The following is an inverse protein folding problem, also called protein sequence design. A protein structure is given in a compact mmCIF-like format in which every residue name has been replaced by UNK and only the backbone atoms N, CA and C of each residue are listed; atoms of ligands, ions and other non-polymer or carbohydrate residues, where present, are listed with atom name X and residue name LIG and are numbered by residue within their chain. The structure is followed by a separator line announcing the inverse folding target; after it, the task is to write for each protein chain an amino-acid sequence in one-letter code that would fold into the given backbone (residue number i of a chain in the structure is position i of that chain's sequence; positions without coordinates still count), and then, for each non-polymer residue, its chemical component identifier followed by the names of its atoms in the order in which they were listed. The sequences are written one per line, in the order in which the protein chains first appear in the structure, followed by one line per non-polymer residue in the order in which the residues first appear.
data_IF_602310430058
#
_entry.id   IF_602310430058
#
_cell.length_a   1.000
_cell.length_b   1.000
_cell.length_c   1.000
_cell.angle_alpha   90.00
_cell.angle_beta   90.00
_cell.angle_gamma   90.00
#
_symmetry.space_group_name_H-M   'P 1'
#
loop_
_entity.id
_entity.type
_entity.pdbx_description
1 polymer ?
#
# COMPACT_ATOMS: atom_id res chain seq x y z
N UNK A 1 -21.45 -47.98 -26.06
CA UNK A 1 -21.14 -46.56 -26.49
C UNK A 1 -21.96 -45.88 -24.65
N UNK A 2 -20.93 -45.25 -24.25
CA UNK A 2 -21.25 -44.54 -22.59
C UNK A 2 -19.65 -43.42 -22.97
N UNK A 3 -20.43 -42.19 -23.36
CA UNK A 3 -19.68 -40.80 -23.38
C UNK A 3 -19.24 -40.65 -21.93
N UNK A 4 -17.81 -41.12 -21.54
CA UNK A 4 -17.81 -40.30 -20.43
C UNK A 4 -17.43 -38.58 -20.18
N UNK A 5 -17.93 -37.59 -20.12
CA UNK A 5 -17.71 -36.18 -20.32
C UNK A 5 -16.29 -36.34 -19.46
N UNK A 6 -15.52 -35.79 -18.99
CA UNK A 6 -14.66 -35.22 -18.59
C UNK A 6 -15.14 -33.91 -18.21
N UNK A 7 -15.36 -33.78 -16.64
CA UNK A 7 -15.59 -32.45 -15.69
C UNK A 7 -14.41 -31.72 -15.74
N UNK A 8 -14.11 -30.94 -16.57
CA UNK A 8 -13.90 -29.54 -15.99
C UNK A 8 -13.84 -28.95 -15.17
N UNK A 9 -11.99 -29.37 -14.82
CA UNK A 9 -11.90 -29.04 -13.12
C UNK A 9 -11.43 -27.30 -13.66
N UNK A 10 -11.36 -26.59 -14.64
CA UNK A 10 -10.55 -25.29 -14.76
C UNK A 10 -11.80 -24.30 -14.05
N UNK A 11 -12.09 -24.55 -13.04
CA UNK A 11 -13.15 -23.64 -11.89
C UNK A 11 -12.02 -23.18 -10.92
N UNK A 12 -11.84 -21.66 -10.82
CA UNK A 12 -11.21 -21.06 -9.86
C UNK A 12 -9.87 -20.82 -9.29
N UNK A 13 -8.97 -20.58 -10.65
CA UNK A 13 -7.82 -19.65 -10.38
C UNK A 13 -8.58 -18.31 -10.34
N UNK A 14 -8.85 -17.73 -9.30
CA UNK A 14 -9.51 -16.41 -8.85
C UNK A 14 -8.25 -15.92 -9.93
N UNK A 15 -8.96 -15.05 -10.89
CA UNK A 15 -8.32 -14.63 -11.98
C UNK A 15 -8.24 -12.89 -11.28
N UNK A 16 -7.31 -13.19 -10.27
CA UNK A 16 -6.72 -11.93 -9.54
C UNK A 16 -5.92 -10.54 -10.12
N UNK A 17 -6.71 -9.39 -10.34
CA UNK A 17 -6.39 -8.48 -11.22
C UNK A 17 -5.13 -8.28 -10.75
N UNK A 18 -4.17 -8.21 -11.84
CA UNK A 18 -2.89 -7.63 -12.13
C UNK A 18 -2.58 -6.31 -11.48
N UNK A 19 -1.38 -6.07 -10.98
CA UNK A 19 -0.86 -5.26 -10.66
C UNK A 19 -0.75 -4.36 -11.61
N UNK A 20 -1.05 -2.63 -11.60
CA UNK A 20 -1.24 -1.49 -12.86
C UNK A 20 0.54 -1.15 -12.45
N UNK A 21 1.34 -1.06 -13.46
CA UNK A 21 2.30 -0.60 -13.79
C UNK A 21 3.01 0.45 -12.63
N UNK A 22 1.79 1.38 -12.13
CA UNK A 22 2.63 2.13 -11.24
C UNK A 22 2.08 1.32 -9.26
N UNK A 23 1.54 0.44 -9.32
CA UNK A 23 1.50 -0.30 -8.03
C UNK A 23 2.22 -1.43 -7.97
N UNK A 24 2.77 -1.75 -9.24
CA UNK A 24 3.75 -3.21 -9.44
C UNK A 24 5.11 -2.02 -9.47
N UNK A 25 5.34 -0.83 -9.96
CA UNK A 25 6.48 -0.45 -8.93
C UNK A 25 6.45 -0.07 -8.02
N UNK A 26 5.80 0.34 -7.36
CA UNK A 26 5.49 0.78 -5.85
C UNK A 26 6.02 -0.34 -4.66
N UNK A 27 5.33 -1.51 -5.28
CA UNK A 27 5.59 -2.64 -3.97
C UNK A 27 7.02 -3.22 -4.50
N UNK A 28 7.92 -3.14 -5.62
CA UNK A 28 9.07 -3.31 -6.22
C UNK A 28 10.17 -2.28 -5.27
N UNK A 29 9.33 -1.58 -5.37
CA UNK A 29 10.50 -0.49 -4.74
C UNK A 29 10.65 -0.50 -3.10
N UNK A 30 8.80 -1.06 -2.19
CA UNK A 30 8.98 -1.01 -1.01
C UNK A 30 9.52 -2.71 -0.75
N UNK A 31 9.74 -3.49 -1.91
CA UNK A 31 10.26 -4.66 -1.55
C UNK A 31 11.72 -4.79 -1.27
N UNK A 32 12.59 -3.65 -1.91
CA UNK A 32 13.96 -3.24 -1.62
C UNK A 32 14.23 -2.96 -0.35
N UNK A 33 13.23 -1.97 -0.03
CA UNK A 33 13.52 -1.23 1.56
C UNK A 33 12.79 -1.89 2.81
N UNK A 34 12.30 -3.05 2.46
CA UNK A 34 11.73 -3.85 3.87
C UNK A 34 13.33 -4.55 4.31
N UNK A 35 14.65 -4.98 3.96
CA UNK A 35 15.14 -5.27 4.82
C UNK A 35 16.09 -4.58 5.50
N UNK A 36 15.63 -3.21 4.83
CA UNK A 36 16.69 -2.33 5.83
C UNK A 36 15.40 -1.11 6.97
N UNK A 37 14.39 -2.00 6.93
CA UNK A 37 13.15 -0.96 7.95
C UNK A 37 13.01 -2.35 9.08
N UNK A 38 13.58 -2.14 10.28
CA UNK A 38 13.72 -2.78 11.46
C UNK A 38 12.59 -2.78 12.42
N UNK A 39 11.74 -1.67 12.25
CA UNK A 39 10.37 -1.47 13.20
C UNK A 39 9.56 -1.52 11.73
N UNK A 40 7.74 -1.73 12.29
CA UNK A 40 6.60 -1.26 11.69
C UNK A 40 6.55 0.14 11.13
N UNK A 41 7.18 1.15 11.65
CA UNK A 41 7.38 2.62 11.44
C UNK A 41 7.77 2.90 10.68
N UNK A 42 9.59 2.24 10.61
CA UNK A 42 10.18 1.93 9.58
C UNK A 42 9.44 1.64 7.77
N UNK A 43 8.84 0.62 8.39
CA UNK A 43 8.34 0.14 6.53
C UNK A 43 6.90 0.50 6.09
N UNK A 44 6.23 1.22 7.50
CA UNK A 44 5.10 2.16 7.50
C UNK A 44 5.71 3.78 6.88
N UNK A 45 6.90 4.16 6.88
CA UNK A 45 7.91 5.42 6.20
C UNK A 45 8.16 5.18 5.05
N UNK A 46 8.74 4.15 4.73
CA UNK A 46 8.90 3.13 3.30
C UNK A 46 7.26 3.13 2.42
N UNK A 47 6.62 2.84 2.81
CA UNK A 47 5.28 2.64 1.99
C UNK A 47 5.12 4.09 1.86
N UNK A 48 4.99 5.31 2.83
CA UNK A 48 4.65 6.49 2.40
C UNK A 48 5.37 7.28 1.56
N UNK A 49 6.59 7.22 1.88
CA UNK A 49 7.55 7.81 0.61
C UNK A 49 7.34 6.87 -0.51
N UNK A 50 7.44 5.70 -0.83
CA UNK A 50 7.02 5.31 -2.15
C UNK A 50 5.47 5.64 -2.39
N UNK A 51 4.67 5.47 -2.07
CA UNK A 51 3.29 5.76 -2.55
C UNK A 51 3.14 7.08 -2.95
N UNK A 52 3.51 8.07 -2.14
CA UNK A 52 3.70 9.91 -2.57
C UNK A 52 4.16 9.98 -3.68
N UNK A 53 5.40 9.30 -4.28
CA UNK A 53 6.34 9.45 -5.51
C UNK A 53 5.19 8.48 -7.03
N UNK A 54 4.82 8.04 -6.69
CA UNK A 54 3.86 6.88 -7.81
C UNK A 54 2.46 6.73 -8.24
N UNK A 55 1.84 7.13 -9.24
CA UNK A 55 0.78 7.04 -9.56
C UNK A 55 -0.22 8.04 -8.87
N UNK A 56 -1.58 8.11 -8.69
CA UNK A 56 -2.63 9.01 -8.74
C UNK A 56 -2.43 9.41 -6.65
N UNK A 57 -2.25 8.20 -6.28
CA UNK A 57 -2.24 8.58 -4.53
C UNK A 57 -1.00 9.39 -4.71
N UNK A 58 0.10 9.26 -5.54
CA UNK A 58 1.27 10.35 -5.36
C UNK A 58 0.50 11.49 -5.75
N UNK A 59 -0.13 12.21 -6.43
CA UNK A 59 -1.02 13.60 -6.75
C UNK A 59 -1.56 13.61 -5.23
N UNK A 60 -2.65 12.81 -5.48
CA UNK A 60 -3.38 13.58 -4.10
C UNK A 60 -2.75 13.63 -2.61
N UNK A 61 -1.86 13.04 -2.35
CA UNK A 61 -0.88 13.53 -1.24
C UNK A 61 -0.19 14.60 -1.43
N UNK A 62 0.49 15.03 -2.13
CA UNK A 62 0.82 16.32 -2.73
C UNK A 62 0.18 17.51 -3.17
N UNK A 63 -1.25 17.03 -3.48
CA UNK A 63 -2.73 18.27 -3.07
C UNK A 63 -2.83 18.30 -1.76
N UNK A 64 -2.83 17.69 -1.13
CA UNK A 64 -3.03 17.47 1.00
C UNK A 64 -1.76 18.39 1.15
N UNK A 65 -0.72 19.26 0.85
CA UNK A 65 -0.04 19.81 1.12
C UNK A 65 1.36 18.98 1.64
N UNK A 66 1.29 18.29 1.32
CA UNK A 66 2.94 17.07 1.52
C UNK A 66 3.66 17.76 0.38
N UNK A 67 4.35 19.48 1.05
CA UNK A 67 5.74 19.38 -0.09
C UNK A 67 7.05 18.67 0.37
N UNK A 68 8.15 18.22 0.02
CA UNK A 68 9.35 18.02 0.24
C UNK A 68 9.64 19.43 1.04
N UNK A 69 9.12 18.66 2.45
CA UNK A 69 10.23 19.55 3.44
C UNK A 69 11.56 19.01 3.23
N UNK A 70 12.72 20.21 2.62
CA UNK A 70 13.92 19.93 2.70
C UNK A 70 14.55 19.11 4.15
N UNK A 71 14.86 18.03 4.02
CA UNK A 71 15.84 17.33 5.06
C UNK A 71 16.68 18.37 5.58
N UNK A 72 16.64 19.04 6.35
CA UNK A 72 17.66 19.66 7.35
C UNK A 72 17.36 19.19 8.50
N UNK A 73 18.10 18.42 9.26
CA UNK A 73 18.30 18.20 10.32
C UNK A 73 18.47 16.65 10.73
N UNK A 74 19.53 15.93 10.30
CA UNK A 74 18.90 14.29 10.80
C UNK A 74 19.77 13.54 10.10
N UNK A 75 21.15 13.82 10.25
CA UNK A 75 21.77 12.41 9.94
C UNK A 75 22.49 11.97 11.17
N UNK A 76 21.30 11.47 11.94
CA UNK A 76 21.19 10.23 13.17
C UNK A 76 21.13 8.99 11.94
N UNK A 77 22.68 8.38 12.61
CA UNK A 77 22.78 7.07 12.22
C UNK A 77 21.22 6.56 13.22
N UNK A 78 20.58 5.96 12.80
CA UNK A 78 19.16 5.43 12.97
C UNK A 78 19.41 4.53 14.46
N UNK A 79 18.92 5.38 15.80
CA UNK A 79 19.07 5.56 17.02
C UNK A 79 17.74 4.51 17.36
N UNK A 80 18.28 3.46 17.18
CA UNK A 80 17.80 1.62 18.01
C UNK A 80 16.58 2.33 18.48
N UNK A 81 15.64 2.22 17.23
CA UNK A 81 14.21 3.16 17.36
C UNK A 81 13.53 1.93 18.03
N UNK A 82 13.04 2.52 19.60
CA UNK A 82 12.18 1.27 20.52
C UNK A 82 10.94 1.87 19.60
N UNK A 83 11.00 1.04 18.68
CA UNK A 83 9.54 1.22 17.61
C UNK A 83 8.92 -0.26 18.07
N UNK A 84 7.28 -0.30 17.33
CA UNK A 84 6.60 -1.83 17.49
C UNK A 84 7.84 -2.67 16.53
N UNK A 85 8.29 -3.61 16.78
CA UNK A 85 8.58 -4.87 16.39
C UNK A 85 8.05 -4.83 14.77
N UNK A 86 8.88 -5.04 13.83
CA UNK A 86 8.44 -5.33 12.65
C UNK A 86 7.83 -6.28 12.43
N UNK A 87 6.44 -6.58 11.45
CA UNK A 87 5.60 -7.40 11.03
C UNK A 87 6.67 -8.76 10.12
N UNK A 88 6.50 -9.85 10.90
CA UNK A 88 7.21 -11.14 10.73
C UNK A 88 5.95 -11.69 9.18
N UNK A 89 7.20 -11.80 8.83
CA UNK A 89 6.85 -12.78 7.30
C UNK A 89 7.19 -11.76 5.80
N UNK A 90 6.73 -12.02 4.76
CA UNK A 90 6.73 -11.17 3.60
C UNK A 90 6.03 -9.95 3.28
N UNK A 91 6.13 -9.14 4.32
CA UNK A 91 4.92 -7.97 4.58
C UNK A 91 4.40 -7.21 3.06
N UNK A 92 5.24 -7.22 1.70
CA UNK A 92 5.33 -6.86 0.44
C UNK A 92 3.60 -7.94 0.03
N UNK A 93 4.14 -8.68 0.09
CA UNK A 93 3.19 -9.95 -0.30
C UNK A 93 1.97 -10.03 0.33
N UNK A 94 2.20 -9.76 2.38
CA UNK A 94 0.49 -9.39 2.63
C UNK A 94 0.11 -8.30 2.68
N UNK A 95 0.93 -7.11 1.88
CA UNK A 95 -0.10 -5.43 1.43
C UNK A 95 -0.50 -6.20 0.35
N UNK A 96 -0.03 -6.51 -0.53
CA UNK A 96 -0.34 -6.89 -2.36
C UNK A 96 -1.54 -7.81 -2.41
N UNK A 97 -1.61 -9.28 -1.51
CA UNK A 97 -2.40 -10.07 -1.35
C UNK A 97 -3.76 -8.58 -0.74
N UNK A 98 -3.89 -8.14 0.08
CA UNK A 98 -5.01 -6.93 0.61
C UNK A 98 -4.94 -6.02 -0.38
N UNK A 99 -3.93 -5.65 -0.86
CA UNK A 99 -5.08 -4.54 -2.16
C UNK A 99 -5.25 -5.07 -3.41
N UNK A 100 -5.07 -6.31 -3.67
CA UNK A 100 -5.27 -7.24 -4.52
C UNK A 100 -7.20 -7.45 -3.95
N UNK A 101 -7.39 -8.02 -3.16
CA UNK A 101 -8.93 -8.16 -2.18
C UNK A 101 -9.61 -6.78 -2.39
N UNK A 102 -8.86 -5.38 -1.60
CA UNK A 102 -9.26 -4.16 -2.40
C UNK A 102 -9.85 -3.95 -4.09
N UNK A 103 -8.66 -4.08 -4.66
CA UNK A 103 -9.66 -4.29 -6.19
C UNK A 103 -10.58 -5.51 -6.65
N UNK A 104 -10.56 -6.61 -6.47
CA UNK A 104 -11.85 -7.12 -6.35
C UNK A 104 -12.86 -6.70 -6.01
N UNK A 105 -12.99 -6.16 -4.65
CA UNK A 105 -14.13 -5.94 -3.95
C UNK A 105 -14.85 -4.35 -4.93
N UNK A 106 -13.70 -4.00 -5.32
CA UNK A 106 -14.60 -2.31 -6.16
C UNK A 106 -14.68 -3.36 -7.53
N UNK A 107 -14.39 -4.33 -8.16
CA UNK A 107 -14.59 -4.75 -9.57
C UNK A 107 -14.07 -4.22 -10.21
N UNK A 108 -12.49 -4.28 -10.05
CA UNK A 108 -11.63 -3.06 -11.12
C UNK A 108 -10.46 -4.61 -11.60
N UNK A 109 -10.35 -4.04 -13.06
CA UNK A 109 -9.91 -4.89 -13.93
C UNK A 109 -7.84 -4.70 -13.74
N UNK A 110 -7.59 -4.21 -12.32
CA UNK A 110 -6.36 -4.30 -11.98
C UNK A 110 -6.16 -3.27 -10.76
N UNK A 111 -4.68 -3.82 -9.65
CA UNK A 111 -4.70 -3.29 -8.59
C UNK A 111 -4.02 -1.74 -8.68
N UNK A 112 -4.57 -1.16 -8.17
CA UNK A 112 -3.93 0.31 -7.84
C UNK A 112 -3.34 0.82 -6.77
N UNK A 113 -2.58 2.36 -6.91
CA UNK A 113 -1.76 2.72 -5.61
C UNK A 113 -3.06 2.87 -4.96
N UNK A 114 -4.07 3.37 -4.99
CA UNK A 114 -5.24 3.39 -3.32
C UNK A 114 -5.62 2.14 -3.08
N UNK A 115 -5.60 1.20 -3.83
CA UNK A 115 -6.03 -0.14 -3.35
C UNK A 115 -4.57 -0.73 -2.18
N UNK A 116 -3.34 -0.71 -2.67
CA UNK A 116 -2.31 -0.76 -2.05
C UNK A 116 -2.04 0.11 -1.07
N UNK A 117 -2.42 1.67 -1.00
CA UNK A 117 -2.75 2.50 -0.02
C UNK A 117 -3.34 1.90 1.22
N UNK A 118 -4.69 1.64 0.91
CA UNK A 118 -5.80 0.65 1.77
C UNK A 118 -5.17 -0.13 2.53
N UNK A 119 -4.57 -0.84 1.85
CA UNK A 119 -3.70 -2.56 1.79
C UNK A 119 -2.99 -2.11 3.45
N UNK A 120 -2.28 -0.64 3.25
CA UNK A 120 -0.87 -0.83 4.21
C UNK A 120 -1.92 -0.12 5.43
N UNK A 121 -2.53 0.92 5.38
CA UNK A 121 -3.76 0.64 6.54
C UNK A 121 -4.34 -0.42 6.98
N UNK A 122 -4.69 -1.43 6.50
CA UNK A 122 -5.33 -2.44 7.17
C UNK A 122 -4.14 -3.10 7.84
N UNK A 123 -2.91 -3.67 7.35
CA UNK A 123 -1.61 -4.16 7.76
C UNK A 123 -0.92 -3.39 9.01
N UNK A 124 -1.09 -2.28 8.93
CA UNK A 124 -0.59 -1.91 9.90
C UNK A 124 -1.21 -0.61 10.81
N UNK A 125 -2.54 -0.40 10.60
CA UNK A 125 -3.18 0.18 11.24
C UNK A 125 -2.87 1.68 12.05
N UNK A 126 -2.69 1.48 13.26
CA UNK A 126 -2.44 2.70 13.75
C UNK A 126 -0.94 2.57 13.98
N UNK A 127 -0.33 2.06 13.61
CA UNK A 127 1.11 2.75 12.98
C UNK A 127 1.42 3.72 11.72
N UNK A 128 0.24 2.87 10.36
CA UNK A 128 -0.05 4.21 9.52
C UNK A 128 -0.65 5.37 9.94
N UNK A 129 -1.11 5.42 10.56
CA UNK A 129 -1.94 6.63 10.95
C UNK A 129 -1.14 7.68 11.58
N UNK A 130 -0.29 6.93 12.66
CA UNK A 130 1.25 7.72 13.19
C UNK A 130 1.84 8.14 12.44
N UNK A 131 2.09 7.54 11.41
CA UNK A 131 3.29 7.88 10.43
C UNK A 131 2.74 9.36 9.70
N UNK A 132 1.32 9.22 9.39
CA UNK A 132 0.73 10.14 8.73
C UNK A 132 0.34 11.73 9.57
N UNK A 133 0.08 10.91 11.03
CA UNK A 133 0.04 12.14 12.08
C UNK A 133 1.90 12.75 12.29
N UNK A 134 2.92 12.19 11.96
CA UNK A 134 3.77 12.80 12.05
C UNK A 134 4.30 14.29 10.58
N UNK A 135 3.48 13.53 9.88
CA UNK A 135 3.40 14.55 8.41
C UNK A 135 2.63 15.47 8.31
N UNK A 136 1.35 15.75 9.76
CA UNK A 136 0.17 16.69 9.63
C UNK A 136 -0.59 16.36 9.00
N UNK A 137 -1.10 15.21 8.39
CA UNK A 137 -2.29 14.25 7.62
C UNK A 137 -2.51 13.52 8.75
N UNK A 138 -4.12 13.48 8.25
CA UNK A 138 -4.94 12.78 9.04
C UNK A 138 -5.50 11.70 8.12
N UNK A 139 -5.77 10.55 8.32
CA UNK A 139 -6.46 9.36 7.99
C UNK A 139 -7.38 9.91 6.91
N UNK A 140 -8.33 10.30 7.47
CA UNK A 140 -10.08 11.32 7.45
C UNK A 140 -9.48 11.90 5.73
N UNK A 141 -8.32 13.02 6.11
CA UNK A 141 -7.69 13.92 4.72
C UNK A 141 -7.84 13.23 3.51
N UNK A 142 -6.45 12.31 4.09
CA UNK A 142 -6.29 11.27 2.70
C UNK A 142 -7.65 10.43 2.07
N UNK A 143 -8.54 9.87 2.59
CA UNK A 143 -9.35 9.37 2.40
C UNK A 143 -10.35 10.49 1.19
N UNK A 144 -10.75 11.34 2.12
CA UNK A 144 -11.49 12.69 1.62
C UNK A 144 -10.95 13.05 0.19
N UNK A 145 -9.38 13.21 -0.24
CA UNK A 145 -8.66 13.87 -1.27
C UNK A 145 -8.65 12.44 -2.13
N UNK A 146 -8.68 11.30 -2.06
CA UNK A 146 -9.05 10.73 -3.12
C UNK A 146 -10.19 10.39 -3.08
N UNK A 147 -11.39 10.47 -2.59
CA UNK A 147 -12.49 10.33 -3.27
C UNK A 147 -13.09 11.78 -3.92
N UNK A 148 -12.43 12.92 -3.54
CA UNK A 148 -12.29 13.82 -4.66
C UNK A 148 -11.40 13.49 -5.63
N UNK A 149 -10.69 12.91 -5.85
CA UNK A 149 -9.96 12.31 -6.81
C UNK A 149 -10.94 11.05 -7.73
N UNK A 150 -11.88 11.04 -7.45
CA UNK A 150 -12.92 10.15 -8.42
C UNK A 150 -12.83 8.60 -7.86
N UNK A 151 -11.89 8.25 -6.90
CA UNK A 151 -11.59 6.69 -6.38
C UNK A 151 -12.84 6.53 -5.39
N UNK A 152 -13.15 4.95 -5.30
CA UNK A 152 -14.18 4.45 -4.92
C UNK A 152 -13.23 4.15 -3.29
N UNK A 153 -14.14 4.40 -2.28
CA UNK A 153 -13.54 4.12 -0.71
C UNK A 153 -13.83 2.83 -0.72
N UNK A 154 -12.84 2.11 -0.11
CA UNK A 154 -13.51 0.62 0.57
C UNK A 154 -14.36 0.53 1.29
N UNK A 155 -15.25 0.15 1.16
CA UNK A 155 -16.84 -0.34 2.40
C UNK A 155 -16.39 -1.05 3.43
#
# INVERSE_FOLDING_TARGET
MSTTTPIDQSGMESDNPPLSGDAALVAGLAATAMPFAHTAEDQTESWLRTLRLHGTVGSALQDLGVREEPLLAGSEPCSQSVGTPAPEGDVVERVVRAATEFAIARGAECVGTADLLFAVFDVYGRTMDRALYLHGLLRAQVFDSLAGAGLPLPG
#
